data_IF_091663821939
#
_entry.id   IF_091663821939
#
_cell.length_a   1.000
_cell.length_b   1.000
_cell.length_c   1.000
_cell.angle_alpha   90.00
_cell.angle_beta   90.00
_cell.angle_gamma   90.00
#
_symmetry.space_group_name_H-M   'P 1'
#
loop_
_entity.id
_entity.type
_entity.pdbx_description
1 polymer ?
#
# COMPACT_ATOMS: atom_id res chain seq x y z
N UNK A 1 -5.41 -9.38 4.85
CA UNK A 1 -6.07 -8.25 4.81
C UNK A 1 -6.00 -7.99 3.18
N UNK A 2 -6.58 -8.05 2.55
CA UNK A 2 -6.85 -8.22 0.64
C UNK A 2 -6.99 -6.31 0.78
N UNK A 3 -6.55 -6.10 -0.05
CA UNK A 3 -6.19 -4.54 -0.54
C UNK A 3 -8.06 -4.76 -1.17
N UNK A 4 -8.47 -4.62 -0.40
CA UNK A 4 -9.89 -4.71 -1.09
C UNK A 4 -10.53 -3.58 -2.51
N UNK A 5 -10.63 -3.88 -3.50
CA UNK A 5 -11.21 -2.44 -4.17
C UNK A 5 -11.86 -1.67 -3.61
N UNK A 6 -12.13 -0.27 -3.55
CA UNK A 6 -12.65 0.51 -2.79
C UNK A 6 -13.55 0.21 -3.38
N UNK A 7 -15.12 -0.13 -2.04
CA UNK A 7 -16.36 0.12 -1.95
C UNK A 7 -16.39 1.20 -2.79
N UNK A 8 -17.43 1.46 -3.80
CA UNK A 8 -17.77 2.29 -4.28
C UNK A 8 -19.11 3.20 -3.74
N UNK A 9 -19.74 1.95 -2.92
CA UNK A 9 -20.83 2.11 -2.14
C UNK A 9 -20.65 2.92 -0.89
N UNK A 10 -19.51 2.91 -0.51
CA UNK A 10 -19.04 3.42 0.57
C UNK A 10 -18.49 4.96 1.21
N UNK A 11 -19.17 5.60 -0.60
CA UNK A 11 -18.26 6.74 -1.25
C UNK A 11 -19.41 7.65 -0.99
N UNK A 12 -18.72 8.64 -0.32
CA UNK A 12 -19.97 9.68 -0.50
C UNK A 12 -20.43 10.22 -2.08
N UNK A 13 -21.38 10.90 -1.62
CA UNK A 13 -22.38 11.12 -3.10
C UNK A 13 -22.06 12.18 -3.67
N UNK A 14 -21.39 13.01 -3.46
CA UNK A 14 -19.89 13.73 -4.23
C UNK A 14 -19.06 13.70 -4.62
N UNK A 15 -18.44 15.25 -4.99
CA UNK A 15 -16.80 15.22 -5.52
C UNK A 15 -16.25 14.74 -4.49
N UNK A 16 -15.10 13.80 -4.90
CA UNK A 16 -13.99 13.62 -4.01
C UNK A 16 -12.87 13.99 -4.45
N UNK A 17 -11.68 14.69 -4.04
CA UNK A 17 -10.57 15.17 -3.97
C UNK A 17 -9.76 14.29 -4.18
N UNK A 18 -9.30 13.68 -5.35
CA UNK A 18 -8.19 12.37 -5.21
C UNK A 18 -6.37 13.34 -5.52
N UNK A 19 -5.94 11.83 -5.41
CA UNK A 19 -4.59 12.15 -6.08
C UNK A 19 -4.15 10.58 -7.17
N UNK A 20 -3.88 11.11 -7.90
CA UNK A 20 -3.36 9.69 -9.21
C UNK A 20 -2.20 9.28 -8.53
N UNK A 21 -2.64 8.07 -8.41
CA UNK A 21 -0.83 7.48 -7.56
C UNK A 21 -0.28 6.43 -9.01
N UNK A 22 -0.81 6.00 -9.56
CA UNK A 22 -0.36 4.76 -10.88
C UNK A 22 -1.09 4.89 -12.11
N UNK A 23 -1.02 4.97 -12.98
CA UNK A 23 -1.98 4.81 -14.60
C UNK A 23 -1.15 3.70 -15.32
N UNK A 24 -2.15 2.67 -15.93
CA UNK A 24 -1.78 2.22 -16.79
C UNK A 24 -2.61 2.18 -17.90
N UNK A 25 -3.79 2.88 -17.85
CA UNK A 25 -4.51 3.27 -19.15
C UNK A 25 -5.48 4.38 -18.63
N UNK A 26 -6.02 5.17 -19.18
CA UNK A 26 -7.44 6.00 -19.25
C UNK A 26 -8.65 5.38 -18.16
N UNK A 27 -8.65 3.94 -18.36
CA UNK A 27 -9.71 3.68 -17.53
C UNK A 27 -9.34 2.35 -16.37
N UNK A 28 -8.03 2.41 -16.11
CA UNK A 28 -7.23 1.81 -15.20
C UNK A 28 -6.11 2.36 -14.05
N UNK A 29 -6.62 2.95 -13.43
CA UNK A 29 -5.58 3.95 -12.63
C UNK A 29 -5.61 3.58 -11.53
N UNK A 30 -4.55 4.07 -10.42
CA UNK A 30 -4.95 3.70 -8.64
C UNK A 30 -5.12 5.26 -8.69
N UNK A 31 -5.72 5.61 -7.42
CA UNK A 31 -6.15 6.61 -6.97
C UNK A 31 -5.80 6.66 -5.34
N UNK A 32 -5.54 7.99 -4.38
CA UNK A 32 -5.73 7.94 -3.08
C UNK A 32 -7.25 8.76 -2.83
N UNK A 33 -7.77 8.83 -2.35
CA UNK A 33 -8.97 9.73 -2.03
C UNK A 33 -7.69 10.95 -0.86
N UNK A 34 -8.26 11.93 -0.59
CA UNK A 34 -7.60 13.17 -0.17
C UNK A 34 -7.89 13.10 1.26
N UNK A 35 -8.83 12.66 1.74
CA UNK A 35 -9.20 12.63 3.00
C UNK A 35 -8.66 11.61 3.63
N UNK A 36 -8.02 10.88 3.57
CA UNK A 36 -7.12 9.29 3.97
C UNK A 36 -5.76 9.68 4.50
N UNK A 37 -5.47 11.03 3.66
CA UNK A 37 -4.16 11.39 3.11
C UNK A 37 -2.81 11.39 4.59
N UNK A 38 -3.51 11.88 5.73
CA UNK A 38 -2.70 12.07 7.11
C UNK A 38 -2.47 10.91 7.57
N UNK A 39 -4.10 9.91 7.87
CA UNK A 39 -3.71 8.56 8.22
C UNK A 39 -2.80 7.23 7.58
N UNK A 40 -2.74 7.64 5.97
CA UNK A 40 -1.63 6.93 5.38
C UNK A 40 0.06 7.90 5.34
N UNK A 41 -0.31 8.95 5.54
CA UNK A 41 1.62 9.66 6.08
C UNK A 41 2.34 8.87 7.37
N UNK A 42 0.97 9.06 8.46
CA UNK A 42 1.34 8.54 9.95
C UNK A 42 1.35 6.80 9.53
N UNK A 43 0.91 5.74 9.17
CA UNK A 43 1.20 4.78 8.68
C UNK A 43 2.36 4.41 8.01
N UNK A 44 2.81 5.06 7.16
CA UNK A 44 4.36 4.67 6.36
C UNK A 44 5.68 5.22 7.28
N UNK A 45 4.88 6.32 8.41
CA UNK A 45 6.09 7.03 9.36
C UNK A 45 5.95 5.65 10.31
N UNK A 46 5.21 5.07 10.50
CA UNK A 46 5.43 4.15 11.43
C UNK A 46 6.03 2.53 10.81
N UNK A 47 5.45 2.45 9.55
CA UNK A 47 6.19 1.50 9.05
C UNK A 47 7.14 1.50 8.90
N UNK A 48 7.93 2.92 8.35
CA UNK A 48 9.56 3.41 8.32
C UNK A 48 10.26 2.95 9.74
N UNK A 49 9.68 3.76 10.23
CA UNK A 49 10.66 3.51 11.94
C UNK A 49 10.34 1.85 12.26
N UNK A 50 9.33 1.07 12.16
CA UNK A 50 9.45 -0.39 12.48
C UNK A 50 10.69 -0.96 11.52
N UNK A 51 10.63 -0.51 10.34
CA UNK A 51 11.88 -1.56 9.39
C UNK A 51 13.36 -1.14 9.49
N UNK A 52 12.97 0.25 9.68
CA UNK A 52 14.53 0.74 10.23
C UNK A 52 15.29 0.03 11.43
N UNK A 53 14.42 -0.19 12.39
CA UNK A 53 15.06 -1.05 13.59
C UNK A 53 14.62 -2.65 13.47
N UNK A 54 14.20 -2.85 12.87
CA UNK A 54 13.95 -4.63 12.78
C UNK A 54 13.91 -5.17 11.47
N UNK A 55 13.97 -4.69 10.35
CA UNK A 55 14.24 -5.16 8.87
C UNK A 55 15.54 -6.81 8.91
N UNK A 56 16.26 -6.35 9.44
CA UNK A 56 17.37 -7.49 9.60
C UNK A 56 16.71 -8.98 10.31
N UNK A 57 15.94 -9.21 11.29
CA UNK A 57 15.14 -10.24 12.12
C UNK A 57 14.06 -9.95 11.34
N UNK A 58 13.53 -9.78 10.40
CA UNK A 58 11.98 -9.62 9.68
C UNK A 58 12.10 -10.42 8.36
N UNK A 59 13.36 -10.43 7.73
CA UNK A 59 13.93 -11.12 6.02
C UNK A 59 12.54 -12.20 6.13
N UNK A 60 12.00 -12.14 5.05
CA UNK A 60 11.50 -13.26 4.62
C UNK A 60 12.43 -13.95 3.22
N UNK A 61 12.67 -14.95 3.06
CA UNK A 61 13.53 -15.69 2.10
C UNK A 61 12.28 -16.03 1.13
N UNK A 62 12.43 -16.24 -0.20
CA UNK A 62 11.95 -15.99 -1.14
C UNK A 62 11.09 -17.58 -1.02
N UNK A 63 11.40 -18.53 -0.57
CA UNK A 63 10.97 -19.83 -0.59
C UNK A 63 9.60 -20.04 0.65
N UNK A 64 9.64 -18.64 1.54
CA UNK A 64 8.63 -19.08 2.42
C UNK A 64 7.82 -17.42 2.21
N UNK A 65 7.42 -17.01 1.29
CA UNK A 65 6.64 -15.98 0.81
C UNK A 65 5.89 -16.59 -0.16
N UNK A 66 4.63 -16.64 0.74
CA UNK A 66 3.12 -16.94 -0.02
C UNK A 66 2.43 -16.20 -1.10
N UNK A 67 1.86 -16.38 -2.33
CA UNK A 67 1.33 -15.39 -3.13
C UNK A 67 0.19 -14.54 -1.98
N UNK A 68 -0.40 -13.77 -2.33
CA UNK A 68 -1.30 -12.86 -1.46
C UNK A 68 -0.67 -12.62 -0.12
N UNK A 69 0.29 -13.19 -0.14
CA UNK A 69 1.20 -12.62 1.53
C UNK A 69 1.59 -11.22 1.52
N UNK A 70 0.93 -10.56 2.51
CA UNK A 70 1.26 -8.91 2.86
C UNK A 70 2.66 -8.68 3.56
N UNK A 71 3.42 -8.22 2.51
CA UNK A 71 4.86 -7.79 3.08
C UNK A 71 5.34 -6.34 3.15
N UNK A 72 6.46 -6.18 4.29
CA UNK A 72 6.68 -4.69 4.21
C UNK A 72 7.66 -4.72 3.12
N UNK A 73 7.53 -3.93 2.20
CA UNK A 73 8.45 -3.73 0.79
C UNK A 73 9.51 -2.40 0.76
N UNK A 74 10.82 -2.57 0.67
CA UNK A 74 12.04 -2.09 0.90
C UNK A 74 11.45 -1.42 -0.84
N UNK A 75 11.72 -0.16 -1.11
CA UNK A 75 11.41 0.59 -2.33
C UNK A 75 12.57 2.22 -2.31
N UNK A 76 13.37 1.91 -2.85
CA UNK A 76 14.78 3.33 -2.33
C UNK A 76 15.17 3.13 -1.14
N UNK A 77 14.14 4.30 -0.18
CA UNK A 77 14.67 5.37 0.74
C UNK A 77 13.44 4.77 1.67
N UNK A 78 12.31 3.97 1.14
CA UNK A 78 11.15 4.08 2.00
C UNK A 78 10.46 2.47 2.19
N UNK A 79 9.86 2.23 3.53
CA UNK A 79 9.57 1.15 3.73
C UNK A 79 7.56 1.31 3.19
N UNK A 80 7.15 0.27 2.54
CA UNK A 80 5.59 0.23 1.98
C UNK A 80 5.01 -0.45 2.47
N UNK A 81 3.63 -0.98 2.25
CA UNK A 81 3.06 -2.27 2.40
C UNK A 81 3.21 -3.01 1.13
N UNK A 82 2.86 -4.24 0.30
CA UNK A 82 2.84 -4.56 -0.60
C UNK A 82 2.29 -5.99 -0.44
N UNK A 83 2.06 -6.58 -1.47
CA UNK A 83 1.33 -7.82 -1.31
C UNK A 83 2.37 -8.91 -2.82
N UNK A 84 2.88 -9.84 -2.26
CA UNK A 84 3.80 -10.99 -3.21
C UNK A 84 2.48 -11.32 -4.22
N UNK A 85 3.21 -10.87 -5.65
CA UNK A 85 2.20 -11.69 -6.50
C UNK A 85 3.28 -12.62 -7.24
N UNK A 86 2.52 -13.61 -7.45
CA UNK A 86 3.51 -14.76 -7.97
C UNK A 86 3.45 -15.08 -9.57
N UNK A 87 2.86 -13.94 -10.33
CA UNK A 87 2.69 -13.86 -12.23
C UNK A 87 3.95 -13.45 -12.63
#
# INVERSE_FOLDING_TARGET
MEIKCIDTSSLSRGLLKVKVTRVDSPTFLWIHLEGGREDLDELIEDLTLRMMRRSEFLYLPPDQIMPEMEVAVHEGRRWQRGFYNAL
#
